data_IF_204442271050
#
_entry.id   IF_204442271050
#
_cell.length_a   1.000
_cell.length_b   1.000
_cell.length_c   1.000
_cell.angle_alpha   90.00
_cell.angle_beta   90.00
_cell.angle_gamma   90.00
#
_symmetry.space_group_name_H-M   'P 1'
#
loop_
_entity.id
_entity.type
_entity.pdbx_description
1 polymer ?
#
# COMPACT_ATOMS: atom_id res chain seq x y z
N UNK A 1 -33.96 -32.50 -18.65
CA UNK A 1 -32.17 -33.06 -18.29
C UNK A 1 -31.48 -32.26 -18.90
N UNK A 2 -31.14 -31.26 -18.60
CA UNK A 2 -30.48 -30.73 -17.26
C UNK A 2 -29.12 -32.10 -16.63
N UNK A 3 -28.66 -31.12 -15.66
CA UNK A 3 -27.91 -30.03 -15.89
C UNK A 3 -26.53 -29.74 -16.55
N UNK A 4 -26.13 -28.40 -16.35
CA UNK A 4 -26.06 -27.21 -15.81
C UNK A 4 -25.34 -27.93 -14.20
N UNK A 5 -24.03 -27.27 -14.17
CA UNK A 5 -22.92 -26.73 -12.92
C UNK A 5 -21.46 -26.21 -12.73
N UNK A 6 -21.54 -25.25 -12.36
CA UNK A 6 -20.34 -24.31 -12.33
C UNK A 6 -18.78 -24.09 -11.80
N UNK A 7 -18.12 -22.95 -12.17
CA UNK A 7 -17.59 -22.03 -11.07
C UNK A 7 -16.08 -23.01 -10.79
N UNK A 8 -15.05 -22.15 -11.38
CA UNK A 8 -13.76 -22.29 -10.32
C UNK A 8 -13.32 -21.33 -9.58
N UNK A 9 -13.17 -21.61 -8.46
CA UNK A 9 -12.96 -20.84 -7.38
C UNK A 9 -11.82 -19.79 -7.07
N UNK A 10 -11.91 -18.88 -6.71
CA UNK A 10 -10.66 -17.89 -6.32
C UNK A 10 -10.28 -18.00 -5.20
N UNK A 11 -9.50 -19.20 -4.98
CA UNK A 11 -8.28 -19.38 -3.85
C UNK A 11 -7.67 -18.80 -3.11
N UNK A 12 -7.31 -17.52 -2.85
CA UNK A 12 -6.71 -16.98 -2.17
C UNK A 12 -6.77 -17.05 -0.69
N UNK A 13 -5.57 -16.73 0.07
CA UNK A 13 -5.26 -17.54 1.76
C UNK A 13 -7.02 -16.46 2.42
N UNK A 14 -7.86 -17.83 3.22
CA UNK A 14 -8.91 -16.85 3.96
C UNK A 14 -8.56 -15.58 4.87
N UNK A 15 -9.24 -14.94 5.12
CA UNK A 15 -9.21 -13.69 5.92
C UNK A 15 -10.13 -13.58 6.72
N UNK A 16 -9.56 -12.83 8.00
CA UNK A 16 -10.59 -12.96 8.96
C UNK A 16 -11.72 -12.29 8.83
N UNK A 17 -12.49 -11.69 7.39
CA UNK A 17 -13.40 -11.01 7.33
C UNK A 17 -14.39 -11.95 6.68
N UNK A 18 -13.64 -12.83 5.77
CA UNK A 18 -14.13 -13.93 5.30
C UNK A 18 -14.94 -14.90 6.02
N UNK A 19 -13.84 -15.80 7.02
CA UNK A 19 -14.17 -16.68 8.33
C UNK A 19 -15.66 -15.86 8.85
N UNK A 20 -15.29 -14.13 9.25
CA UNK A 20 -16.66 -13.85 9.92
C UNK A 20 -17.64 -13.49 9.38
N UNK A 21 -17.50 -13.59 8.21
CA UNK A 21 -18.88 -13.12 7.19
C UNK A 21 -19.55 -14.75 7.17
N UNK A 22 -18.80 -15.99 7.00
CA UNK A 22 -19.49 -17.12 7.22
C UNK A 22 -20.28 -17.96 8.75
N UNK A 23 -19.24 -17.29 9.44
CA UNK A 23 -19.99 -16.80 11.12
C UNK A 23 -21.57 -15.84 11.36
N UNK A 24 -21.59 -14.71 10.42
CA UNK A 24 -22.68 -13.60 10.08
C UNK A 24 -23.85 -14.68 9.32
N UNK A 25 -23.59 -15.34 8.18
CA UNK A 25 -24.29 -16.10 7.33
C UNK A 25 -24.35 -17.30 7.15
N UNK A 26 -24.90 -18.35 7.94
CA UNK A 26 -24.61 -20.13 8.09
C UNK A 26 -24.98 -20.73 6.75
N UNK A 27 -24.43 -21.22 5.76
CA UNK A 27 -24.72 -22.00 4.81
C UNK A 27 -23.51 -22.99 4.69
N UNK A 28 -23.92 -24.16 4.59
CA UNK A 28 -23.36 -25.66 4.82
C UNK A 28 -22.05 -25.39 3.63
N UNK A 29 -21.14 -26.03 4.65
CA UNK A 29 -19.69 -26.43 3.89
C UNK A 29 -19.42 -28.07 3.80
N UNK A 30 -19.18 -28.32 2.54
CA UNK A 30 -18.83 -29.90 1.58
C UNK A 30 -17.43 -29.34 1.40
N UNK A 31 -16.78 -30.51 2.14
CA UNK A 31 -14.80 -30.90 1.60
C UNK A 31 -15.04 -32.50 1.76
N UNK A 32 -13.37 -33.06 1.30
CA UNK A 32 -13.15 -32.76 0.06
C UNK A 32 -13.04 -34.00 -0.94
N UNK A 33 -12.64 -34.34 -1.52
CA UNK A 33 -11.31 -35.63 -2.38
C UNK A 33 -10.73 -35.15 -3.51
N UNK A 34 -9.39 -35.12 -3.16
CA UNK A 34 -8.49 -36.05 -3.38
C UNK A 34 -8.28 -36.82 -4.39
N UNK A 35 -7.14 -36.70 -5.51
CA UNK A 35 -7.29 -37.29 -6.75
C UNK A 35 -5.71 -36.71 -7.38
N UNK A 36 -4.22 -36.72 -7.04
CA UNK A 36 -3.15 -37.28 -7.70
C UNK A 36 -2.72 -38.34 -8.56
N UNK A 37 -1.99 -38.62 -9.45
CA UNK A 37 -0.89 -37.48 -9.61
C UNK A 37 -0.59 -37.32 -10.80
N UNK A 38 0.35 -37.17 -11.84
CA UNK A 38 2.26 -37.02 -11.44
C UNK A 38 3.02 -36.09 -12.18
N UNK A 39 4.41 -36.67 -12.86
CA UNK A 39 5.11 -35.96 -13.24
C UNK A 39 5.06 -36.12 -14.73
N UNK A 40 6.22 -35.66 -15.47
CA UNK A 40 8.04 -35.12 -15.55
C UNK A 40 8.25 -33.50 -16.28
N UNK A 41 9.07 -32.73 -15.69
CA UNK A 41 10.47 -32.89 -15.94
C UNK A 41 11.10 -32.55 -17.82
N UNK A 42 12.09 -32.13 -17.85
CA UNK A 42 13.38 -31.28 -17.38
C UNK A 42 13.43 -30.08 -18.03
N UNK A 43 14.02 -28.55 -17.28
CA UNK A 43 15.49 -29.06 -17.00
C UNK A 43 16.20 -28.49 -18.33
N UNK A 44 17.00 -26.40 -18.24
CA UNK A 44 17.78 -26.43 -17.64
C UNK A 44 19.00 -25.11 -18.18
N UNK A 45 19.56 -24.01 -17.59
CA UNK A 45 20.54 -23.12 -18.62
C UNK A 45 20.14 -22.34 -19.54
N UNK A 46 20.88 -21.49 -20.12
CA UNK A 46 22.48 -20.88 -19.55
C UNK A 46 22.37 -19.48 -19.74
N UNK A 47 23.87 -18.38 -19.33
CA UNK A 47 24.01 -17.00 -19.40
C UNK A 47 24.04 -16.20 -20.82
N UNK A 48 23.88 -15.21 -21.03
CA UNK A 48 25.10 -14.39 -21.14
C UNK A 48 25.02 -12.79 -20.96
N UNK A 49 25.52 -12.00 -20.46
CA UNK A 49 25.93 -10.53 -20.80
C UNK A 49 25.78 -9.88 -21.83
N UNK A 50 25.84 -8.47 -22.37
CA UNK A 50 26.84 -7.64 -23.09
C UNK A 50 25.15 -6.42 -23.64
N UNK A 51 25.33 -5.49 -23.77
CA UNK A 51 26.50 -4.11 -23.46
C UNK A 51 26.09 -2.49 -23.64
N UNK A 52 26.76 -1.60 -23.07
CA UNK A 52 26.79 -0.58 -22.68
C UNK A 52 26.42 0.31 -23.80
N UNK A 53 25.83 1.84 -23.85
CA UNK A 53 25.46 2.72 -24.30
C UNK A 53 25.37 4.27 -24.01
N UNK A 54 26.50 4.98 -24.09
CA UNK A 54 26.94 6.32 -23.96
C UNK A 54 25.97 7.22 -24.42
N UNK A 55 25.32 8.56 -23.82
CA UNK A 55 24.77 9.05 -24.39
C UNK A 55 25.99 10.66 -24.32
N UNK A 56 25.45 11.26 -25.92
CA UNK A 56 26.68 12.62 -26.46
C UNK A 56 26.32 13.99 -26.16
N UNK A 57 27.90 14.69 -26.02
CA UNK A 57 27.45 16.24 -26.69
C UNK A 57 26.71 17.22 -25.58
N UNK A 58 27.53 18.36 -24.90
CA UNK A 58 27.54 19.48 -25.44
C UNK A 58 28.72 20.52 -25.05
N UNK A 59 29.36 21.26 -26.03
CA UNK A 59 30.03 22.37 -26.41
C UNK A 59 30.51 23.44 -24.86
N UNK A 60 31.46 24.09 -25.13
CA UNK A 60 31.48 25.17 -25.05
C UNK A 60 33.20 25.97 -26.13
N UNK A 61 33.13 26.96 -26.67
CA UNK A 61 34.26 27.50 -27.30
C UNK A 61 34.95 28.92 -26.32
N UNK A 62 35.82 28.42 -26.65
CA UNK A 62 36.61 30.30 -25.18
C UNK A 62 37.79 30.59 -25.72
N UNK A 63 38.26 31.01 -26.79
CA UNK A 63 39.79 31.24 -27.49
C UNK A 63 40.15 33.28 -27.17
N UNK A 64 41.12 33.47 -26.67
CA UNK A 64 41.11 34.54 -26.18
C UNK A 64 43.04 34.45 -26.34
N UNK A 65 43.51 35.89 -26.63
CA UNK A 65 45.13 35.86 -27.18
C UNK A 65 45.82 36.57 -25.98
N UNK A 66 47.20 36.26 -26.07
CA UNK A 66 48.15 36.78 -25.43
C UNK A 66 49.17 38.24 -25.58
N UNK A 67 48.71 38.40 -24.51
CA UNK A 67 50.05 39.74 -24.58
C UNK A 67 50.99 40.01 -23.06
N UNK A 68 52.14 40.09 -23.53
CA UNK A 68 52.77 40.19 -22.05
C UNK A 68 53.28 41.26 -22.03
N UNK A 69 53.24 41.66 -20.46
CA UNK A 69 54.64 42.79 -20.29
C UNK A 69 55.34 42.52 -18.82
N UNK A 70 56.99 41.78 -18.85
CA UNK A 70 57.91 42.95 -18.37
C UNK A 70 57.99 41.84 -16.50
N UNK A 71 59.21 41.97 -16.46
CA UNK A 71 59.72 41.48 -15.29
C UNK A 71 59.83 42.06 -14.01
N UNK A 72 59.35 41.62 -12.70
CA UNK A 72 60.21 41.80 -11.56
C UNK A 72 60.35 40.72 -11.05
N UNK A 73 60.95 40.73 -9.84
CA UNK A 73 61.57 39.39 -9.43
C UNK A 73 61.31 38.91 -8.16
N UNK A 74 59.89 37.79 -8.01
CA UNK A 74 58.89 37.64 -7.72
C UNK A 74 60.11 36.37 -7.13
N UNK A 75 59.63 36.03 -5.48
CA UNK A 75 60.34 35.02 -4.56
C UNK A 75 60.42 33.58 -4.95
N UNK A 76 61.65 33.20 -5.22
CA UNK A 76 62.22 31.57 -5.98
C UNK A 76 61.01 30.84 -5.80
N UNK A 77 59.92 30.46 -6.83
CA UNK A 77 58.48 29.63 -6.31
C UNK A 77 58.86 28.33 -5.63
N UNK A 78 58.62 28.41 -4.35
CA UNK A 78 58.63 26.98 -3.43
C UNK A 78 57.93 25.64 -4.43
N UNK A 79 58.51 24.91 -5.47
CA UNK A 79 57.71 24.01 -5.85
C UNK A 79 56.93 23.53 -4.75
N UNK A 80 55.43 23.49 -5.24
CA UNK A 80 54.56 22.80 -4.46
C UNK A 80 55.52 21.31 -4.43
N UNK A 81 55.67 20.70 -2.97
CA UNK A 81 55.50 19.59 -2.81
C UNK A 81 54.65 18.73 -3.50
N UNK A 82 54.97 17.44 -4.29
CA UNK A 82 53.84 16.60 -5.05
C UNK A 82 53.52 15.87 -4.02
N UNK A 83 52.02 15.60 -2.97
CA UNK A 83 51.45 15.43 -2.51
C UNK A 83 51.93 13.65 -2.54
N UNK A 84 53.15 12.95 -1.86
CA UNK A 84 53.78 11.88 -1.55
C UNK A 84 52.70 10.46 -1.45
N UNK A 85 51.70 9.98 -2.30
CA UNK A 85 50.74 9.05 -2.15
C UNK A 85 51.63 7.73 -1.66
N UNK A 86 50.69 7.07 -1.01
CA UNK A 86 50.76 6.06 -0.09
C UNK A 86 50.57 4.93 -1.24
N UNK A 87 51.33 3.41 -0.92
CA UNK A 87 51.16 2.47 -2.29
C UNK A 87 49.57 2.00 -2.05
N UNK A 88 49.08 1.66 -2.99
CA UNK A 88 47.36 0.99 -2.69
C UNK A 88 47.32 -0.28 -1.60
N UNK A 89 48.62 -1.31 -1.42
CA UNK A 89 48.89 -2.17 -0.11
C UNK A 89 49.63 -1.43 0.82
N UNK A 90 49.28 -0.29 0.61
CA UNK A 90 50.52 0.03 2.66
C UNK A 90 49.19 -0.25 3.73
N UNK A 91 48.93 -0.62 4.93
CA UNK A 91 48.49 -0.95 5.85
C UNK A 91 48.72 0.37 6.62
N UNK A 92 47.15 1.05 6.66
CA UNK A 92 46.64 1.93 7.66
C UNK A 92 45.92 1.20 9.12
N UNK A 93 46.41 2.24 10.16
CA UNK A 93 45.97 0.83 11.55
C UNK A 93 44.29 1.97 11.61
N UNK A 94 43.39 1.50 11.86
CA UNK A 94 41.96 2.21 12.18
C UNK A 94 41.70 2.56 13.77
N UNK A 95 41.40 3.47 13.93
CA UNK A 95 40.74 4.29 15.83
C UNK A 95 40.43 2.67 16.23
N UNK A 96 39.69 1.54 15.36
CA UNK A 96 39.04 0.34 16.41
C UNK A 96 40.03 -0.14 16.58
N UNK A 97 41.46 -0.02 16.61
CA UNK A 97 42.69 -1.16 16.19
C UNK A 97 42.56 -2.08 14.77
N UNK A 98 41.48 -1.97 14.17
CA UNK A 98 41.74 -3.15 12.94
C UNK A 98 43.22 -2.53 12.18
N UNK A 99 43.40 -3.56 10.94
CA UNK A 99 44.33 -2.55 9.80
C UNK A 99 44.12 -3.09 8.68
N UNK A 100 43.75 -1.92 7.87
CA UNK A 100 42.98 -2.28 6.43
C UNK A 100 44.08 -1.68 5.42
N UNK A 101 44.23 -2.06 3.99
CA UNK A 101 45.23 -0.96 2.84
C UNK A 101 44.24 -0.01 2.95
N UNK A 102 45.29 1.13 2.09
CA UNK A 102 44.69 2.04 1.62
C UNK A 102 44.03 1.71 0.07
N UNK A 103 43.94 0.71 -0.80
CA UNK A 103 43.11 0.82 -1.33
C UNK A 103 41.47 0.17 -1.13
N UNK A 104 41.56 -0.68 0.21
CA UNK A 104 40.25 -0.87 0.78
C UNK A 104 39.50 0.69 1.70
N UNK A 105 40.41 1.11 1.87
CA UNK A 105 39.74 3.05 2.39
C UNK A 105 39.59 3.65 1.47
N UNK A 106 40.50 3.56 0.29
CA UNK A 106 39.72 4.36 -0.92
C UNK A 106 38.60 4.21 -1.54
N UNK A 107 38.05 2.48 -1.16
CA UNK A 107 37.01 1.83 -2.13
C UNK A 107 35.91 2.05 -0.72
N UNK A 108 35.87 2.18 0.67
CA UNK A 108 35.16 2.28 1.44
C UNK A 108 34.80 4.08 1.21
N UNK A 109 35.32 4.98 1.15
CA UNK A 109 35.16 6.16 0.73
C UNK A 109 34.73 6.52 -0.03
N UNK A 110 34.90 6.33 -1.36
CA UNK A 110 33.75 6.17 -2.19
C UNK A 110 32.46 5.52 -2.24
N UNK A 111 32.18 4.15 -2.02
CA UNK A 111 31.44 3.91 -1.54
C UNK A 111 30.25 4.58 -0.75
N UNK A 112 31.06 5.19 0.67
CA UNK A 112 30.08 6.14 1.34
C UNK A 112 29.70 7.43 0.54
N UNK A 113 30.47 7.92 -0.42
CA UNK A 113 30.12 9.18 -1.19
C UNK A 113 28.92 8.72 -1.70
N UNK A 114 28.92 7.76 -2.38
CA UNK A 114 27.82 6.88 -3.72
C UNK A 114 26.45 6.46 -2.97
N UNK A 115 26.73 6.31 -1.53
CA UNK A 115 25.68 6.01 -0.86
C UNK A 115 25.09 7.66 -0.24
N UNK A 116 25.52 8.46 0.04
CA UNK A 116 25.36 9.85 0.20
C UNK A 116 24.82 10.39 -0.86
N UNK A 117 25.07 10.20 -1.53
CA UNK A 117 24.84 10.85 -3.29
C UNK A 117 23.86 10.56 -3.51
N UNK A 118 23.47 8.67 -2.97
CA UNK A 118 21.95 8.11 -3.92
C UNK A 118 21.10 8.69 -3.07
N UNK A 119 21.18 8.23 -1.39
CA UNK A 119 20.46 8.62 -0.38
C UNK A 119 19.81 10.47 -0.77
N UNK A 120 20.92 11.26 -0.52
CA UNK A 120 20.01 12.55 -1.31
C UNK A 120 19.32 12.48 -3.12
N UNK A 121 19.94 12.02 -3.49
CA UNK A 121 18.75 12.24 -4.74
C UNK A 121 17.61 11.14 -4.74
N UNK A 122 17.55 9.96 -3.69
CA UNK A 122 16.49 9.61 -2.80
C UNK A 122 15.39 10.20 -2.74
N UNK A 123 16.09 11.07 -1.89
CA UNK A 123 15.37 12.13 -0.78
C UNK A 123 14.66 13.55 -1.77
N UNK A 124 15.78 13.66 -2.36
CA UNK A 124 14.53 14.81 -3.38
C UNK A 124 13.79 14.41 -4.17
N UNK A 125 13.71 13.21 -4.82
CA UNK A 125 13.21 12.32 -5.44
C UNK A 125 12.07 12.21 -5.19
N UNK A 126 12.04 11.88 -3.59
CA UNK A 126 10.62 11.37 -2.72
C UNK A 126 9.94 13.10 -2.58
N UNK A 127 10.75 13.89 -2.73
CA UNK A 127 10.13 15.03 -2.06
C UNK A 127 9.76 15.78 -3.74
N UNK A 128 10.43 15.84 -4.74
CA UNK A 128 9.77 16.39 -5.78
C UNK A 128 8.49 15.48 -6.15
N UNK A 129 8.75 14.34 -6.28
CA UNK A 129 7.32 13.43 -6.32
C UNK A 129 6.14 13.68 -5.30
N UNK A 130 6.46 14.00 -3.96
CA UNK A 130 5.27 14.35 -2.65
C UNK A 130 4.49 15.94 -3.55
N UNK A 131 5.25 16.63 -3.74
CA UNK A 131 5.31 18.14 -4.10
C UNK A 131 4.32 17.93 -5.37
N UNK A 132 4.60 17.54 -6.61
CA UNK A 132 3.99 16.81 -7.73
C UNK A 132 2.50 16.02 -7.57
N UNK A 133 2.67 15.00 -6.38
CA UNK A 133 1.21 14.80 -6.45
C UNK A 133 0.29 15.26 -5.50
N UNK A 134 0.67 16.69 -4.82
CA UNK A 134 0.28 17.44 -3.83
C UNK A 134 -0.70 18.09 -5.06
N UNK A 135 0.39 18.92 -5.75
CA UNK A 135 0.02 20.06 -7.13
C UNK A 135 -1.05 19.25 -7.91
N UNK A 136 -1.13 17.97 -8.65
CA UNK A 136 -1.74 17.45 -8.82
C UNK A 136 -2.97 17.12 -8.34
N UNK A 137 -3.55 16.71 -6.90
CA UNK A 137 -4.51 16.44 -6.32
C UNK A 137 -5.08 18.09 -5.82
N UNK A 138 -4.02 18.88 -5.56
CA UNK A 138 -5.04 20.44 -5.50
C UNK A 138 -5.39 20.73 -7.01
N UNK A 139 -5.04 20.47 -7.94
CA UNK A 139 -5.58 20.85 -9.38
C UNK A 139 -6.73 20.12 -9.72
N UNK A 140 -6.92 19.00 -9.53
CA UNK A 140 -7.95 17.98 -9.47
C UNK A 140 -9.14 18.42 -8.43
N UNK A 141 -9.05 18.61 -7.17
CA UNK A 141 -9.90 19.50 -6.65
C UNK A 141 -10.72 20.78 -6.98
N UNK A 142 -9.38 21.37 -7.85
CA UNK A 142 -10.37 22.77 -8.57
C UNK A 142 -11.21 22.86 -9.15
N UNK A 143 -10.72 21.75 -10.56
CA UNK A 143 -10.99 21.39 -11.75
C UNK A 143 -12.57 20.90 -11.52
N UNK A 144 -12.40 19.96 -10.35
CA UNK A 144 -13.81 19.28 -9.72
C UNK A 144 -14.98 20.82 -9.13
N UNK A 145 -14.46 21.47 -8.66
CA UNK A 145 -15.35 22.85 -7.54
C UNK A 145 -15.61 23.79 -8.83
N UNK A 146 -14.60 23.58 -10.45
CA UNK A 146 -14.88 24.58 -11.29
C UNK A 146 -15.98 24.16 -12.38
N UNK A 147 -15.96 22.79 -11.91
CA UNK A 147 -16.75 21.99 -13.31
C UNK A 147 -18.16 22.27 -12.33
N UNK A 148 -18.48 21.94 -10.90
CA UNK A 148 -19.68 21.94 -10.40
C UNK A 148 -20.17 23.45 -10.32
N UNK A 149 -19.64 24.25 -10.26
CA UNK A 149 -20.31 25.71 -10.97
C UNK A 149 -20.16 25.49 -12.04
N UNK A 150 -19.79 25.25 -13.21
CA UNK A 150 -20.10 25.40 -14.58
C UNK A 150 -21.45 24.98 -14.63
N UNK A 151 -21.25 23.56 -13.91
CA UNK A 151 -22.47 23.27 -14.13
C UNK A 151 -23.78 23.77 -13.27
N UNK A 152 -23.66 24.38 -12.50
CA UNK A 152 -24.99 25.33 -11.51
C UNK A 152 -24.93 26.33 -12.77
N UNK A 153 -23.96 27.00 -12.96
CA UNK A 153 -24.54 28.09 -13.94
C UNK A 153 -24.80 27.98 -15.45
N UNK A 154 -24.60 26.98 -16.13
CA UNK A 154 -25.16 26.81 -17.32
C UNK A 154 -26.88 26.02 -16.85
N UNK A 155 -27.15 25.53 -15.56
CA UNK A 155 -28.59 25.49 -15.34
C UNK A 155 -29.15 26.61 -15.02
N UNK A 156 -28.34 27.48 -14.13
CA UNK A 156 -29.39 28.38 -13.62
C UNK A 156 -29.69 29.81 -15.19
N UNK A 157 -28.95 29.52 -16.37
CA UNK A 157 -29.19 30.38 -17.44
C UNK A 157 -29.55 29.40 -18.60
N UNK A 158 -30.27 28.14 -18.80
CA UNK A 158 -30.75 26.92 -19.23
C UNK A 158 -32.27 27.88 -19.76
N UNK A 159 -32.01 27.98 -21.51
CA UNK A 159 -33.42 28.56 -21.91
C UNK A 159 -34.44 27.19 -21.75
N UNK A 160 -35.93 27.40 -21.55
CA UNK A 160 -36.87 26.71 -21.17
C UNK A 160 -37.02 25.74 -22.90
N UNK A 161 -37.47 24.86 -22.66
CA UNK A 161 -38.14 24.12 -23.71
C UNK A 161 -38.45 24.36 -24.51
N UNK A 162 -38.68 24.72 -25.86
CA UNK A 162 -39.96 25.66 -26.23
C UNK A 162 -41.13 24.39 -26.67
N UNK A 163 -42.36 25.04 -26.72
CA UNK A 163 -43.65 24.48 -26.37
C UNK A 163 -44.20 23.86 -28.11
N UNK A 164 -44.18 22.85 -28.30
CA UNK A 164 -44.25 21.88 -29.51
C UNK A 164 -46.17 22.54 -30.38
N UNK A 165 -46.40 23.59 -29.57
CA UNK A 165 -47.18 24.13 -30.20
C UNK A 165 -47.12 24.68 -31.52
N UNK A 166 -46.01 25.67 -30.83
CA UNK A 166 -44.96 26.89 -31.75
C UNK A 166 -45.16 26.36 -33.11
N UNK A 167 -44.59 24.64 -33.23
CA UNK A 167 -44.61 24.05 -34.63
C UNK A 167 -45.32 24.52 -35.84
N UNK A 168 -46.43 25.11 -35.41
CA UNK A 168 -47.86 25.16 -35.78
C UNK A 168 -48.61 26.32 -36.25
N UNK A 169 -47.38 27.14 -35.81
CA UNK A 169 -47.54 28.63 -36.02
C UNK A 169 -46.09 29.44 -36.22
N UNK A 170 -44.89 29.49 -35.89
CA UNK A 170 -44.02 29.58 -36.46
C UNK A 170 -42.64 28.44 -36.11
N UNK A 171 -42.59 27.49 -37.20
CA UNK A 171 -41.66 26.48 -37.42
C UNK A 171 -40.34 26.71 -37.51
N UNK A 172 -39.81 28.04 -37.65
CA UNK A 172 -38.13 28.15 -38.12
C UNK A 172 -38.25 28.82 -36.51
N UNK A 173 -39.15 29.77 -35.46
CA UNK A 173 -38.41 30.20 -34.17
C UNK A 173 -38.34 29.23 -33.62
N UNK A 174 -39.57 28.28 -33.84
CA UNK A 174 -39.35 26.58 -32.82
C UNK A 174 -37.93 26.05 -33.28
N UNK A 175 -37.62 25.92 -34.85
CA UNK A 175 -36.60 25.51 -34.75
C UNK A 175 -35.37 25.96 -34.45
N UNK A 176 -35.33 27.54 -33.96
CA UNK A 176 -33.82 27.97 -33.49
C UNK A 176 -33.68 27.69 -32.17
N UNK A 177 -35.33 27.59 -31.24
CA UNK A 177 -35.15 27.39 -29.80
C UNK A 177 -34.60 26.08 -29.78
N UNK A 178 -35.68 25.00 -30.14
CA UNK A 178 -35.46 23.40 -30.11
C UNK A 178 -33.67 23.55 -30.30
N UNK A 179 -33.63 23.96 -30.94
CA UNK A 179 -31.53 23.80 -31.59
C UNK A 179 -30.88 24.09 -30.27
N UNK A 180 -31.54 25.63 -29.70
CA UNK A 180 -30.41 26.41 -28.62
C UNK A 180 -30.46 25.51 -27.63
N UNK A 181 -32.14 24.84 -27.04
CA UNK A 181 -32.39 24.13 -26.05
C UNK A 181 -31.36 23.06 -26.35
N UNK A 182 -31.64 22.07 -27.60
CA UNK A 182 -30.65 20.93 -27.41
C UNK A 182 -29.36 21.12 -27.00
N UNK A 183 -28.27 22.40 -27.84
CA UNK A 183 -27.15 22.39 -27.85
C UNK A 183 -26.50 22.82 -26.13
N UNK A 184 -27.31 23.30 -25.48
CA UNK A 184 -27.37 23.62 -24.27
C UNK A 184 -27.49 22.79 -23.65
N UNK A 185 -28.58 22.05 -23.63
CA UNK A 185 -28.81 20.74 -22.70
C UNK A 185 -27.20 19.64 -23.40
N UNK A 186 -26.97 19.57 -24.26
CA UNK A 186 -25.51 18.59 -24.82
C UNK A 186 -24.95 19.30 -24.15
N UNK A 187 -24.67 20.20 -23.90
CA UNK A 187 -23.26 20.24 -22.64
C UNK A 187 -23.34 20.32 -21.45
N UNK A 188 -24.45 20.60 -21.01
CA UNK A 188 -25.17 20.49 -19.52
C UNK A 188 -24.88 18.80 -19.64
N UNK A 189 -25.52 18.05 -19.98
CA UNK A 189 -25.58 16.21 -20.07
C UNK A 189 -23.67 15.91 -19.79
N UNK A 190 -23.18 16.61 -20.81
CA UNK A 190 -21.78 16.19 -21.01
C UNK A 190 -20.83 16.41 -19.75
N UNK A 191 -21.64 17.95 -18.94
CA UNK A 191 -20.61 18.37 -17.97
C UNK A 191 -21.01 17.18 -16.67
N UNK A 192 -22.32 16.35 -16.97
CA UNK A 192 -22.95 15.84 -16.13
C UNK A 192 -22.34 14.17 -15.82
N UNK A 193 -22.06 13.95 -17.25
CA UNK A 193 -21.58 12.90 -17.36
C UNK A 193 -20.13 12.77 -16.76
N UNK A 194 -19.30 13.73 -17.46
CA UNK A 194 -17.93 13.63 -16.70
C UNK A 194 -17.73 14.10 -15.08
N UNK A 195 -18.62 14.75 -14.58
CA UNK A 195 -18.42 14.24 -13.33
C UNK A 195 -18.67 13.22 -12.49
N UNK A 196 -19.67 12.07 -12.59
CA UNK A 196 -20.02 10.76 -12.67
C UNK A 196 -19.18 9.97 -12.72
N UNK A 197 -18.17 9.97 -13.83
CA UNK A 197 -17.07 9.33 -14.67
C UNK A 197 -15.80 9.96 -13.56
N UNK A 198 -15.83 10.76 -12.97
CA UNK A 198 -14.76 11.16 -11.79
C UNK A 198 -15.04 10.77 -11.12
N UNK A 199 -16.78 10.64 -10.12
CA UNK A 199 -17.06 10.28 -8.82
C UNK A 199 -17.25 8.72 -9.16
N UNK A 200 -17.04 8.45 -9.93
CA UNK A 200 -17.21 6.76 -10.26
C UNK A 200 -15.50 6.18 -9.78
N UNK A 201 -14.43 6.74 -10.53
CA UNK A 201 -12.60 6.78 -10.58
C UNK A 201 -12.23 6.93 -9.19
N UNK A 202 -13.05 7.91 -8.14
CA UNK A 202 -12.55 7.92 -7.12
C UNK A 202 -13.23 7.13 -5.87
N UNK A 203 -14.68 6.85 -6.47
CA UNK A 203 -14.60 5.79 -5.49
C UNK A 203 -14.11 3.96 -5.63
N UNK A 204 -13.95 3.81 -6.88
CA UNK A 204 -12.58 2.55 -6.97
C UNK A 204 -11.44 2.59 -6.85
N UNK A 205 -10.76 3.83 -6.56
CA UNK A 205 -9.44 4.63 -6.14
C UNK A 205 -9.84 3.74 -4.67
N UNK A 206 -10.73 4.78 -3.93
CA UNK A 206 -10.79 4.14 -2.47
C UNK A 206 -10.89 3.09 -1.99
N UNK A 207 -11.99 2.35 -3.13
CA UNK A 207 -12.50 0.52 -2.96
C UNK A 207 -11.05 0.03 -2.97
N UNK A 208 -9.88 0.32 -3.95
CA UNK A 208 -8.36 -0.38 -4.22
C UNK A 208 -7.90 0.12 -3.42
N UNK A 209 -7.85 1.14 -2.58
CA UNK A 209 -7.03 2.01 -1.65
C UNK A 209 -7.44 1.44 0.10
N UNK A 210 -8.50 0.96 0.43
CA UNK A 210 -8.87 0.03 1.22
C UNK A 210 -9.01 -1.41 1.39
N UNK A 211 -8.77 -1.87 -0.04
CA UNK A 211 -8.36 -3.12 -0.02
C UNK A 211 -6.59 -3.39 0.00
N UNK A 212 -5.72 -2.55 -0.07
CA UNK A 212 -4.33 -2.42 -0.03
C UNK A 212 -4.55 -2.30 1.16
N UNK A 213 -4.67 -1.62 2.08
CA UNK A 213 -4.94 -1.50 3.65
C UNK A 213 -5.04 -2.59 4.41
N UNK A 214 -6.47 -3.45 4.09
CA UNK A 214 -6.85 -4.16 4.31
C UNK A 214 -5.90 -5.24 4.41
N UNK A 215 -5.66 -5.86 3.17
CA UNK A 215 -4.47 -6.86 3.22
C UNK A 215 -2.94 -6.88 4.13
N UNK A 216 -2.32 -5.22 3.84
CA UNK A 216 -1.20 -4.87 4.35
C UNK A 216 -1.79 -5.34 6.42
N UNK A 217 -2.45 -4.82 6.98
CA UNK A 217 -3.23 -4.90 8.34
C UNK A 217 -3.51 -6.35 8.33
N UNK A 218 -3.53 -7.30 7.47
CA UNK A 218 -4.03 -8.57 7.41
C UNK A 218 -2.97 -8.97 7.67
N UNK A 219 -1.30 -8.98 7.20
CA UNK A 219 -0.05 -9.79 6.51
C UNK A 219 0.04 -9.16 8.50
N UNK A 220 0.10 -7.76 8.73
CA UNK A 220 0.56 -7.89 9.79
C UNK A 220 0.15 -8.51 11.31
N UNK A 221 -1.17 -9.35 11.07
CA UNK A 221 -2.31 -9.93 11.78
C UNK A 221 -1.57 -11.30 11.85
N UNK A 222 -1.01 -11.58 10.39
CA UNK A 222 -0.51 -12.97 10.28
C UNK A 222 0.99 -13.49 10.71
N UNK A 223 1.89 -12.19 10.76
CA UNK A 223 3.15 -12.11 11.82
C UNK A 223 2.70 -12.02 13.12
N UNK A 224 2.16 -11.34 13.54
CA UNK A 224 1.89 -11.34 15.41
C UNK A 224 0.96 -13.05 15.75
N UNK A 225 0.18 -13.52 14.76
CA UNK A 225 -0.57 -14.44 14.90
C UNK A 225 -0.37 -15.67 14.18
N UNK A 226 1.22 -16.47 14.31
CA UNK A 226 1.11 -17.51 13.04
C UNK A 226 0.11 -18.53 13.12
N UNK A 227 -0.67 -18.54 14.43
CA UNK A 227 -1.71 -19.57 14.32
C UNK A 227 -2.63 -19.41 13.38
N UNK A 228 -3.18 -18.19 13.06
CA UNK A 228 -4.34 -18.05 12.25
C UNK A 228 -3.91 -18.45 10.56
N UNK A 229 -2.71 -18.95 9.81
CA UNK A 229 -2.32 -19.26 8.40
C UNK A 229 -3.60 -20.83 8.80
N UNK A 230 -3.77 -21.51 9.88
CA UNK A 230 -4.57 -22.69 10.11
C UNK A 230 -5.85 -22.12 9.97
N UNK A 231 -7.29 -22.48 8.97
CA UNK A 231 -8.22 -22.30 8.79
C UNK A 231 -9.34 -22.63 9.52
N UNK A 232 -9.26 -23.50 10.46
CA UNK A 232 -9.91 -24.28 11.51
C UNK A 232 -9.61 -23.13 12.54
N UNK A 233 -8.64 -22.52 12.79
CA UNK A 233 -8.35 -22.21 13.75
C UNK A 233 -8.61 -20.21 13.54
N UNK A 234 -8.41 -19.98 12.59
CA UNK A 234 -9.34 -18.91 11.87
C UNK A 234 -10.63 -18.62 11.97
N UNK A 235 -10.95 -19.87 11.35
CA UNK A 235 -12.93 -20.16 11.55
C UNK A 235 -13.11 -19.87 13.39
N UNK A 236 -12.25 -20.88 13.80
CA UNK A 236 -12.38 -20.75 15.38
C UNK A 236 -12.66 -19.42 16.53
N UNK A 237 -11.22 -18.67 15.52
CA UNK A 237 -10.90 -17.13 16.25
C UNK A 237 -12.15 -15.79 15.67
N UNK A 238 -12.43 -16.12 14.43
CA UNK A 238 -13.54 -15.44 13.82
C UNK A 238 -14.92 -15.77 14.36
N UNK A 239 -15.15 -17.12 15.34
CA UNK A 239 -16.20 -17.10 16.28
C UNK A 239 -15.98 -16.53 17.23
N UNK A 240 -15.15 -16.62 18.09
CA UNK A 240 -14.86 -15.88 19.43
C UNK A 240 -14.74 -14.55 19.36
N UNK A 241 -14.16 -14.16 18.08
CA UNK A 241 -14.20 -12.61 17.53
C UNK A 241 -15.45 -11.93 17.87
N UNK A 242 -16.70 -12.75 16.85
CA UNK A 242 -17.70 -12.18 16.37
C UNK A 242 -18.99 -12.42 17.94
N UNK A 243 -18.44 -13.80 18.41
CA UNK A 243 -19.30 -13.88 19.48
C UNK A 243 -19.05 -13.23 20.97
N UNK A 244 -17.97 -12.78 21.13
CA UNK A 244 -17.47 -11.55 22.45
C UNK A 244 -17.04 -10.24 21.78
N UNK A 245 -17.02 -10.19 20.74
CA UNK A 245 -16.97 -8.63 20.25
C UNK A 245 -18.47 -7.69 20.24
N UNK A 246 -19.30 -8.58 20.46
CA UNK A 246 -20.90 -8.34 20.99
C UNK A 246 -20.92 -7.81 22.54
N UNK A 247 -20.17 -8.53 23.25
CA UNK A 247 -19.80 -8.13 24.82
C UNK A 247 -19.30 -7.30 25.30
N UNK A 248 -18.95 -6.36 23.86
CA UNK A 248 -18.35 -4.74 24.32
C UNK A 248 -18.52 -4.39 22.98
N UNK A 249 -19.84 -4.66 22.51
CA UNK A 249 -21.09 -3.89 22.07
C UNK A 249 -20.59 -3.72 20.36
N UNK A 250 -19.43 -4.45 19.77
CA UNK A 250 -19.25 -4.46 18.26
C UNK A 250 -20.73 -4.93 17.81
N UNK A 251 -20.73 -4.40 16.49
CA UNK A 251 -22.03 -5.04 15.56
C UNK A 251 -20.96 -6.15 14.30
N UNK A 252 -21.52 -7.17 13.94
CA UNK A 252 -20.93 -7.98 13.51
C UNK A 252 -20.34 -7.36 12.12
N UNK A 253 -20.84 -6.18 11.69
CA UNK A 253 -20.57 -5.43 10.56
C UNK A 253 -18.94 -4.68 10.89
N UNK A 254 -19.49 -4.13 11.80
CA UNK A 254 -17.74 -3.43 12.74
C UNK A 254 -16.76 -4.65 12.71
N UNK A 255 -17.02 -5.81 12.96
CA UNK A 255 -16.64 -6.55 12.79
C UNK A 255 -15.57 -6.91 11.64
N UNK A 256 -16.43 -7.27 10.32
CA UNK A 256 -16.21 -7.61 9.24
C UNK A 256 -15.58 -6.28 8.23
N UNK A 257 -15.99 -4.80 8.46
CA UNK A 257 -15.66 -3.73 7.90
C UNK A 257 -14.73 -2.84 8.83
N UNK A 258 -14.88 -2.38 9.95
CA UNK A 258 -13.36 -2.02 10.67
C UNK A 258 -12.65 -2.39 11.27
N UNK A 259 -12.84 -3.93 11.84
CA UNK A 259 -11.50 -4.34 12.61
C UNK A 259 -10.83 -5.35 11.92
N UNK A 260 -10.60 -5.59 10.56
CA UNK A 260 -9.87 -5.70 9.22
C UNK A 260 -8.94 -4.98 8.84
N UNK A 261 -9.17 -2.94 9.41
CA UNK A 261 -8.75 -2.16 8.94
C UNK A 261 -6.93 -1.95 9.95
N UNK A 262 -6.75 -2.61 10.91
CA UNK A 262 -6.11 -2.22 11.84
C UNK A 262 -5.87 -2.99 13.10
N UNK A 263 -4.94 -4.32 12.67
CA UNK A 263 -4.36 -5.33 13.16
C UNK A 263 -4.42 -5.15 14.94
N UNK A 264 -4.13 -3.96 15.09
CA UNK A 264 -3.85 -3.73 16.71
C UNK A 264 -5.45 -4.02 17.13
N UNK A 265 -6.11 -3.79 16.69
CA UNK A 265 -7.67 -4.15 17.38
C UNK A 265 -8.26 -5.23 17.68
N UNK A 266 -7.51 -6.41 16.83
CA UNK A 266 -7.67 -7.69 16.50
C UNK A 266 -6.94 -8.47 17.63
N UNK A 267 -5.36 -8.13 17.89
CA UNK A 267 -4.48 -8.12 18.80
C UNK A 267 -5.54 -7.67 19.93
N UNK A 268 -5.85 -7.03 20.32
CA UNK A 268 -6.53 -6.39 21.81
C UNK A 268 -7.72 -6.89 22.30
N UNK A 269 -8.97 -7.29 21.07
CA UNK A 269 -9.90 -7.96 21.46
C UNK A 269 -9.24 -9.77 21.49
N UNK A 270 -8.22 -10.06 20.84
CA UNK A 270 -7.99 -11.48 21.17
C UNK A 270 -7.62 -11.46 22.86
N UNK A 271 -6.71 -10.29 23.36
CA UNK A 271 -6.28 -10.94 24.54
C UNK A 271 -7.13 -9.76 26.01
N UNK A 272 -7.93 -9.54 25.64
CA UNK A 272 -9.38 -9.23 25.92
C UNK A 272 -10.23 -10.67 26.23
N UNK A 273 -10.48 -11.29 24.85
CA UNK A 273 -11.24 -12.51 25.04
C UNK A 273 -10.31 -14.01 25.68
N UNK A 274 -9.21 -13.65 25.75
CA UNK A 274 -8.32 -14.81 26.65
C UNK A 274 -8.34 -14.13 27.87
N UNK A 275 -8.59 -12.80 28.45
CA UNK A 275 -8.78 -12.65 29.81
C UNK A 275 -9.75 -12.90 30.53
N UNK A 276 -11.53 -12.42 29.35
CA UNK A 276 -12.42 -13.20 30.05
C UNK A 276 -12.78 -14.30 30.21
N UNK A 277 -12.06 -15.57 28.81
CA UNK A 277 -11.75 -16.60 29.24
C UNK A 277 -11.10 -17.30 30.69
N UNK A 278 -9.88 -16.55 30.71
CA UNK A 278 -9.24 -17.23 32.05
C UNK A 278 -9.94 -16.92 33.51
N UNK A 279 -10.90 -15.68 33.17
CA UNK A 279 -11.90 -14.93 34.41
C UNK A 279 -12.93 -16.31 34.41
N UNK A 280 -14.04 -16.44 33.38
CA UNK A 280 -14.83 -17.37 33.41
C UNK A 280 -14.40 -19.14 33.93
N UNK A 281 -12.76 -19.46 33.33
CA UNK A 281 -12.30 -20.94 34.20
C UNK A 281 -12.24 -20.17 35.82
N UNK A 282 -11.30 -19.37 35.96
CA UNK A 282 -11.25 -19.18 37.53
C UNK A 282 -12.62 -19.31 38.62
N UNK A 283 -13.69 -18.94 38.04
CA UNK A 283 -14.67 -19.02 39.17
C UNK A 283 -15.36 -20.74 38.89
N UNK A 284 -14.77 -21.17 38.08
CA UNK A 284 -15.25 -22.98 38.05
C UNK A 284 -14.29 -23.80 38.22
N UNK A 285 -12.98 -22.84 39.45
CA UNK A 285 -11.75 -23.73 39.96
C UNK A 285 -12.44 -24.25 41.35
N UNK A 286 -13.13 -23.21 42.17
CA UNK A 286 -13.69 -23.53 43.67
C UNK A 286 -14.55 -25.29 43.56
N UNK A 287 -15.38 -24.76 42.65
CA UNK A 287 -16.72 -25.87 42.50
C UNK A 287 -16.40 -27.61 41.90
N UNK A 288 -14.47 -27.25 41.25
CA UNK A 288 -13.82 -28.60 41.20
C UNK A 288 -12.71 -28.96 41.53
N UNK A 289 -12.86 -28.42 43.04
CA UNK A 289 -12.17 -28.77 44.46
C UNK A 289 -13.29 -29.44 45.81
N UNK A 290 -14.31 -28.65 45.46
CA UNK A 290 -15.27 -29.04 46.61
C UNK A 290 -15.62 -30.33 46.45
N UNK A 291 -15.71 -30.93 45.32
CA UNK A 291 -15.72 -32.15 44.92
C UNK A 291 -14.80 -33.73 44.92
N UNK A 292 -13.52 -33.10 45.80
CA UNK A 292 -12.36 -34.09 45.92
C UNK A 292 -12.10 -34.31 47.32
N UNK A 293 -12.31 -35.88 47.96
CA UNK A 293 -12.17 -36.44 49.07
C UNK A 293 -10.46 -35.57 49.61
N UNK A 294 -10.33 -35.31 50.96
CA UNK A 294 -8.87 -34.87 51.32
C UNK A 294 -7.82 -35.88 50.94
N UNK A 295 -6.74 -35.67 50.67
CA UNK A 295 -5.56 -36.24 50.33
C UNK A 295 -5.33 -36.75 52.04
N UNK A 296 -5.67 -37.67 52.14
CA UNK A 296 -4.69 -38.69 53.77
C UNK A 296 -3.41 -38.73 53.22
N UNK A 297 -2.48 -37.72 53.68
CA UNK A 297 -0.90 -37.92 53.76
C UNK A 297 -0.54 -39.28 54.60
N UNK A 298 -0.72 -40.39 54.07
CA UNK A 298 -0.29 -41.63 55.05
C UNK A 298 1.15 -41.53 55.43
N UNK A 299 1.33 -40.90 56.47
CA UNK A 299 2.44 -40.39 57.79
C UNK A 299 3.49 -41.92 57.52
N UNK A 300 4.53 -41.59 57.27
CA UNK A 300 5.57 -42.71 56.57
C UNK A 300 6.07 -43.37 57.89
N UNK A 301 5.40 -45.01 58.00
CA UNK A 301 6.27 -45.23 59.05
C UNK A 301 7.73 -45.37 58.99
N UNK A 302 8.49 -44.84 59.69
CA UNK A 302 9.64 -44.93 60.03
C UNK A 302 9.68 -45.35 61.56
N UNK A 303 10.60 -46.54 62.13
CA UNK A 303 11.80 -47.53 61.42
C UNK A 303 11.17 -48.38 60.42
#
# INVERSE_FOLDING_TARGET
MTAVNPDEGNSGPLSLMEAAAAYANPVEAEEPEEGQPEAEEEAVAEHQDGDETEPDDTEDEGQAESEEPEEEPQPKPVKPKEPAYADKLAKVKMADGSELTVDELIKGNLRDRDYRQKTMALAEQERSFKAKSEQITQAEQQAATEREFMIQLLQSVMPQRPDPAMYMHDPIGFGQQDLAWRTRKEQLDYLIAQQQQTVQKRQAEEGTRVQQVRDREWQATLEAMPELRDANRLNSFAGEITKHGADYGFTPQEIQQSLGLDHRQILVLRDAIKWRNLQAQKSKVPAKVEGRPPVVMKSGTRP
#
